data_IF_578390940517
#
_entry.id   IF_578390940517
#
_cell.length_a   1.000
_cell.length_b   1.000
_cell.length_c   1.000
_cell.angle_alpha   90.00
_cell.angle_beta   90.00
_cell.angle_gamma   90.00
#
_symmetry.space_group_name_H-M   'P 1'
#
loop_
_entity.id
_entity.type
_entity.pdbx_description
1 polymer ?
#
# COMPACT_ATOMS: atom_id res chain seq x y z
N UNK A 1 -37.18 26.67 -8.18
CA UNK A 1 -37.00 26.32 -6.76
C UNK A 1 -37.72 25.06 -6.61
N UNK A 2 -36.95 24.02 -6.53
CA UNK A 2 -37.62 22.63 -6.26
C UNK A 2 -38.35 22.42 -4.59
N UNK A 3 -39.86 22.23 -4.68
CA UNK A 3 -40.18 22.43 -3.47
C UNK A 3 -40.86 21.17 -3.29
N UNK A 4 -40.39 20.20 -1.89
CA UNK A 4 -40.88 18.96 -1.10
C UNK A 4 -41.94 18.84 -0.90
N UNK A 5 -43.37 18.90 -0.97
CA UNK A 5 -44.16 18.45 -0.43
C UNK A 5 -44.79 17.24 -0.37
N UNK A 6 -45.87 17.33 0.70
CA UNK A 6 -46.42 15.79 1.10
C UNK A 6 -47.55 15.47 0.18
N UNK A 7 -47.40 14.13 -0.61
CA UNK A 7 -48.23 13.72 -1.50
C UNK A 7 -49.56 13.29 -0.49
N UNK A 8 -50.92 13.51 -1.21
CA UNK A 8 -51.93 12.92 -0.48
C UNK A 8 -52.42 11.56 -0.51
N UNK A 9 -52.88 10.94 0.22
CA UNK A 9 -52.60 9.14 0.51
C UNK A 9 -53.50 8.39 -0.70
N UNK A 10 -54.68 9.14 -1.48
CA UNK A 10 -55.45 8.92 -2.73
C UNK A 10 -53.96 9.03 -3.80
N UNK A 11 -53.24 9.60 -3.91
CA UNK A 11 -51.91 10.06 -5.19
C UNK A 11 -50.79 8.90 -4.49
N UNK A 12 -51.00 8.75 -3.87
CA UNK A 12 -49.49 8.07 -3.07
C UNK A 12 -49.58 6.39 -4.31
N UNK A 13 -50.29 5.84 -4.68
CA UNK A 13 -50.59 4.41 -5.65
C UNK A 13 -50.72 4.88 -6.80
N UNK A 14 -51.34 5.96 -7.55
CA UNK A 14 -52.38 6.73 -8.85
C UNK A 14 -50.68 7.60 -9.57
N UNK A 15 -50.21 8.16 -8.88
CA UNK A 15 -48.94 8.71 -8.99
C UNK A 15 -47.44 8.55 -9.21
N UNK A 16 -47.07 7.60 -8.20
CA UNK A 16 -45.92 6.86 -8.21
C UNK A 16 -45.01 6.72 -9.37
N UNK A 17 -44.09 7.55 -9.80
CA UNK A 17 -43.21 7.53 -11.11
C UNK A 17 -41.99 6.98 -10.13
N UNK A 18 -41.03 6.49 -9.18
CA UNK A 18 -40.30 5.58 -8.39
C UNK A 18 -39.73 5.98 -7.50
N UNK A 19 -38.16 5.68 -7.03
CA UNK A 19 -37.68 5.82 -5.96
C UNK A 19 -36.61 7.21 -6.59
N UNK A 20 -36.61 8.45 -5.80
CA UNK A 20 -35.39 9.09 -5.71
C UNK A 20 -34.39 8.77 -4.48
N UNK A 21 -33.26 8.00 -4.31
CA UNK A 21 -32.50 7.79 -3.49
C UNK A 21 -31.19 9.09 -3.40
N UNK A 22 -31.13 9.61 -2.91
CA UNK A 22 -30.04 10.38 -2.85
C UNK A 22 -29.00 10.40 -1.38
N UNK A 23 -27.81 10.28 -1.34
CA UNK A 23 -26.94 10.10 -0.69
C UNK A 23 -25.60 11.36 -0.60
N UNK A 24 -26.19 11.46 -0.01
CA UNK A 24 -25.67 13.19 0.27
C UNK A 24 -24.11 12.96 0.81
N UNK A 25 -23.87 12.02 1.85
CA UNK A 25 -22.57 11.56 2.30
C UNK A 25 -21.65 11.04 1.06
N UNK A 26 -22.45 10.06 0.47
CA UNK A 26 -21.44 9.40 -0.91
C UNK A 26 -20.93 10.58 -2.39
N UNK A 27 -21.74 11.07 -1.95
CA UNK A 27 -21.75 12.37 -2.91
C UNK A 27 -20.38 13.65 -2.72
N UNK A 28 -20.47 14.16 -0.93
CA UNK A 28 -19.71 14.61 -0.50
C UNK A 28 -18.64 14.27 -0.64
N UNK A 29 -18.22 12.45 -0.45
CA UNK A 29 -17.30 12.13 -0.21
C UNK A 29 -16.61 12.25 -1.85
N UNK A 30 -17.13 11.76 -2.94
CA UNK A 30 -17.03 11.35 -3.88
C UNK A 30 -16.32 12.77 -5.09
N UNK A 31 -17.07 13.58 -4.31
CA UNK A 31 -16.51 15.60 -4.63
C UNK A 31 -15.20 16.00 -4.22
N UNK A 32 -15.21 15.79 -2.58
CA UNK A 32 -13.48 15.69 -2.25
C UNK A 32 -12.49 14.87 -2.36
N UNK A 33 -12.87 13.55 -3.27
CA UNK A 33 -12.33 12.74 -3.51
C UNK A 33 -11.55 13.29 -4.95
N UNK A 34 -12.69 13.81 -5.92
CA UNK A 34 -12.22 14.11 -7.44
C UNK A 34 -11.45 15.66 -7.15
N UNK A 35 -11.87 16.39 -6.22
CA UNK A 35 -11.23 17.73 -5.66
C UNK A 35 -9.35 17.58 -5.70
N UNK A 36 -9.62 16.20 -4.54
CA UNK A 36 -7.79 15.96 -4.55
C UNK A 36 -7.24 15.47 -5.47
N UNK A 37 -7.48 14.33 -6.14
CA UNK A 37 -7.00 14.04 -7.51
C UNK A 37 -6.95 15.16 -8.50
N UNK A 38 -7.52 16.15 -8.92
CA UNK A 38 -6.92 17.15 -9.73
C UNK A 38 -6.11 18.67 -8.44
N UNK A 39 -5.96 18.34 -7.67
CA UNK A 39 -4.85 18.67 -6.70
C UNK A 39 -3.82 18.55 -6.75
N UNK A 40 -3.90 17.20 -6.77
CA UNK A 40 -2.72 16.03 -7.12
C UNK A 40 -1.89 16.59 -8.35
N UNK A 41 -2.67 16.12 -9.65
CA UNK A 41 -2.31 16.23 -10.60
C UNK A 41 -1.85 17.72 -11.30
N UNK A 42 -2.27 18.47 -10.59
CA UNK A 42 -1.76 20.34 -10.53
C UNK A 42 -0.44 19.96 -10.01
N UNK A 43 -0.27 19.85 -8.69
CA UNK A 43 0.88 19.78 -7.63
C UNK A 43 1.55 19.13 -7.84
N UNK A 44 1.41 17.99 -8.80
CA UNK A 44 2.45 16.79 -8.88
C UNK A 44 4.24 17.39 -9.19
N UNK A 45 4.89 17.10 -8.83
CA UNK A 45 6.78 17.17 -9.14
C UNK A 45 6.37 16.45 -11.08
N UNK A 46 6.39 17.18 -11.71
CA UNK A 46 6.32 17.24 -12.90
C UNK A 46 7.93 16.72 -13.77
N UNK A 47 8.58 16.76 -12.79
CA UNK A 47 10.25 16.62 -13.27
C UNK A 47 10.23 15.00 -13.28
N UNK A 48 9.71 14.07 -12.22
CA UNK A 48 9.48 12.74 -11.55
C UNK A 48 8.94 11.80 -12.94
N UNK A 49 7.65 12.29 -13.69
CA UNK A 49 7.31 11.88 -14.46
C UNK A 49 7.88 12.23 -16.29
N UNK A 50 8.69 13.46 -16.19
CA UNK A 50 9.10 13.66 -17.30
C UNK A 50 10.20 12.64 -17.77
N UNK A 51 10.83 11.39 -16.51
CA UNK A 51 11.90 10.22 -16.68
C UNK A 51 10.95 8.91 -16.94
N UNK A 52 9.72 9.14 -16.94
CA UNK A 52 8.93 7.33 -16.86
C UNK A 52 8.27 7.86 -18.07
N UNK A 53 7.97 8.87 -18.80
CA UNK A 53 6.93 9.36 -20.30
C UNK A 53 8.32 9.41 -21.06
N UNK A 54 9.64 9.82 -20.69
CA UNK A 54 10.72 9.70 -21.70
C UNK A 54 11.24 8.54 -22.20
N UNK A 55 10.44 6.93 -21.96
CA UNK A 55 10.41 5.69 -21.97
C UNK A 55 11.91 4.90 -21.77
N UNK A 56 12.85 5.95 -20.75
CA UNK A 56 13.63 5.42 -20.15
C UNK A 56 13.59 4.32 -19.16
N UNK A 57 12.79 4.17 -18.62
CA UNK A 57 12.34 2.87 -17.60
C UNK A 57 10.89 2.58 -17.61
N UNK A 58 10.73 1.38 -18.21
CA UNK A 58 9.23 0.82 -18.36
C UNK A 58 8.47 0.23 -17.28
N UNK A 59 8.86 0.97 -16.13
CA UNK A 59 8.64 0.20 -14.56
C UNK A 59 8.52 1.17 -13.58
N UNK A 60 7.68 1.04 -12.61
CA UNK A 60 7.65 1.44 -11.19
C UNK A 60 8.68 1.13 -10.32
N UNK A 61 9.98 2.43 -10.37
CA UNK A 61 11.34 2.01 -9.30
C UNK A 61 10.39 2.12 -7.58
N UNK A 62 10.36 2.50 -6.97
CA UNK A 62 9.08 2.50 -5.91
C UNK A 62 8.99 0.98 -5.77
N UNK A 63 8.10 0.73 -6.25
CA UNK A 63 7.30 -0.67 -6.41
C UNK A 63 8.99 -1.72 -6.15
N UNK A 64 9.35 -1.59 -7.51
CA UNK A 64 10.72 -2.59 -7.28
C UNK A 64 11.76 -2.17 -6.32
N UNK A 65 11.99 -1.13 -5.65
CA UNK A 65 13.12 -1.39 -4.21
C UNK A 65 12.06 -1.94 -3.04
N UNK A 66 10.60 -1.63 -2.94
CA UNK A 66 9.50 -2.77 -2.20
C UNK A 66 9.91 -4.06 -2.06
N UNK A 67 10.10 -4.60 -3.57
CA UNK A 67 10.34 -6.47 -3.73
C UNK A 67 11.62 -6.36 -3.32
N UNK A 68 12.60 -6.00 -4.15
CA UNK A 68 13.82 -6.31 -2.88
C UNK A 68 14.10 -6.17 -1.53
N UNK A 69 13.29 -5.13 -0.88
CA UNK A 69 13.55 -4.64 0.63
C UNK A 69 13.07 -5.98 1.07
N UNK A 70 11.87 -6.09 0.79
CA UNK A 70 10.93 -8.12 1.42
C UNK A 70 11.45 -8.75 1.39
N UNK A 71 12.22 -9.34 0.09
CA UNK A 71 13.20 -10.09 0.08
C UNK A 71 14.51 -10.18 0.61
N UNK A 72 15.05 -9.28 1.03
CA UNK A 72 16.38 -9.23 2.04
C UNK A 72 15.51 -8.98 3.77
N UNK A 73 14.28 -8.53 4.23
CA UNK A 73 14.07 -8.45 5.11
C UNK A 73 13.58 -10.01 5.55
N UNK A 74 13.12 -11.18 4.49
CA UNK A 74 12.86 -11.98 4.39
C UNK A 74 13.91 -13.43 4.79
N UNK A 75 14.74 -12.61 3.80
CA UNK A 75 16.03 -13.84 4.39
C UNK A 75 16.95 -13.47 5.31
N UNK A 76 16.59 -12.31 5.76
CA UNK A 76 17.29 -11.81 7.45
C UNK A 76 16.49 -13.13 8.45
N UNK A 77 15.02 -12.81 8.33
CA UNK A 77 14.30 -13.50 9.03
C UNK A 77 14.42 -15.20 9.26
N UNK A 78 14.89 -15.90 7.74
CA UNK A 78 14.81 -17.36 8.00
C UNK A 78 16.82 -17.24 8.63
N UNK A 79 17.63 -16.64 8.65
CA UNK A 79 19.02 -16.77 8.93
C UNK A 79 19.00 -16.32 10.26
N UNK A 80 18.35 -15.65 11.01
CA UNK A 80 18.75 -14.80 12.41
C UNK A 80 17.23 -14.94 13.29
N UNK A 81 16.18 -15.57 12.29
CA UNK A 81 14.97 -15.31 13.17
C UNK A 81 14.44 -13.79 13.62
N UNK A 82 15.12 -13.12 12.72
CA UNK A 82 14.51 -11.33 13.01
C UNK A 82 14.54 -10.57 11.54
N UNK A 83 13.59 -9.74 11.22
CA UNK A 83 13.24 -9.22 9.86
C UNK A 83 14.18 -7.64 10.00
N UNK A 84 14.68 -7.48 8.96
CA UNK A 84 15.29 -6.26 9.01
C UNK A 84 14.27 -5.44 8.41
N UNK A 85 14.05 -4.17 10.06
CA UNK A 85 12.95 -2.95 9.81
C UNK A 85 13.68 -1.69 9.09
N UNK A 86 15.43 -1.26 9.93
CA UNK A 86 15.84 -0.58 9.18
C UNK A 86 16.76 -0.86 8.67
N UNK A 87 16.99 -0.37 7.34
CA UNK A 87 18.43 -0.78 6.47
C UNK A 87 19.55 -0.11 6.78
N UNK A 88 21.04 -0.72 6.49
CA UNK A 88 22.23 0.29 6.78
C UNK A 88 23.01 -0.25 5.56
N UNK A 89 24.07 0.93 5.60
CA UNK A 89 25.50 0.36 4.74
C UNK A 89 24.73 -0.12 3.41
N UNK A 90 25.16 -1.40 2.74
CA UNK A 90 25.31 -1.94 1.54
C UNK A 90 23.62 -2.12 0.96
N UNK A 91 23.12 -2.39 2.00
CA UNK A 91 21.82 -3.09 1.47
C UNK A 91 20.85 -1.27 1.56
N UNK A 92 21.05 -0.48 2.29
CA UNK A 92 20.67 0.80 2.14
C UNK A 92 20.97 1.30 0.95
N UNK A 93 22.21 1.24 0.63
CA UNK A 93 22.38 1.85 -1.00
C UNK A 93 22.13 1.17 -1.77
N UNK A 94 21.83 0.06 -2.55
CA UNK A 94 21.12 -0.74 -3.11
C UNK A 94 19.64 -0.41 -3.02
N UNK A 95 19.06 -0.37 -2.23
CA UNK A 95 17.56 0.36 -2.68
C UNK A 95 17.44 1.50 -2.50
N UNK A 96 18.20 2.56 -2.04
CA UNK A 96 18.13 3.63 -2.81
C UNK A 96 18.42 4.13 -4.08
N UNK A 97 19.45 3.05 -4.95
CA UNK A 97 20.10 3.37 -6.07
C UNK A 97 18.60 2.71 -7.15
N UNK A 98 18.12 1.53 -6.70
CA UNK A 98 16.88 1.20 -7.02
C UNK A 98 15.57 1.66 -7.04
N UNK A 99 15.53 2.65 -5.94
CA UNK A 99 14.46 3.99 -6.21
C UNK A 99 14.68 5.10 -6.96
N UNK A 100 16.13 5.20 -7.21
CA UNK A 100 16.51 6.67 -7.83
C UNK A 100 16.36 6.36 -9.16
N UNK A 101 15.93 4.88 -9.61
CA UNK A 101 16.12 4.54 -11.27
C UNK A 101 17.56 4.16 -11.93
N UNK A 102 18.79 3.98 -10.83
CA UNK A 102 20.18 3.31 -11.32
C UNK A 102 20.22 2.31 -11.77
N UNK A 103 18.93 1.77 -11.43
CA UNK A 103 19.24 0.12 -11.95
C UNK A 103 18.31 -0.29 -12.68
N UNK A 104 18.70 -0.96 -14.09
CA UNK A 104 17.72 -1.46 -15.30
C UNK A 104 16.53 -2.65 -14.38
N UNK A 105 15.59 -2.71 -15.31
CA UNK A 105 14.60 -3.97 -14.66
C UNK A 105 15.17 -5.14 -14.78
N UNK A 106 16.22 -5.34 -15.47
CA UNK A 106 16.78 -6.74 -15.82
C UNK A 106 17.62 -6.61 -14.21
N UNK A 107 18.64 -5.74 -14.35
CA UNK A 107 19.52 -6.04 -12.88
C UNK A 107 18.56 -6.13 -11.91
N UNK A 108 17.48 -5.00 -11.71
CA UNK A 108 16.76 -5.45 -10.45
C UNK A 108 16.48 -7.16 -10.38
N UNK A 109 15.75 -7.63 -11.45
CA UNK A 109 15.00 -8.91 -11.52
C UNK A 109 16.27 -9.73 -10.99
N UNK A 110 17.28 -9.46 -11.44
CA UNK A 110 18.57 -10.69 -10.92
C UNK A 110 18.94 -10.03 -9.78
N UNK A 111 19.09 -9.66 -8.98
CA UNK A 111 18.98 -8.99 -7.58
C UNK A 111 18.09 -9.63 -6.88
N UNK A 112 16.41 -9.97 -7.28
CA UNK A 112 15.52 -10.10 -6.83
C UNK A 112 15.45 -11.99 -6.29
N UNK A 113 15.74 -12.38 -8.00
CA UNK A 113 15.94 -13.83 -7.94
C UNK A 113 16.84 -14.37 -7.05
N UNK A 114 18.32 -13.65 -7.27
CA UNK A 114 19.28 -14.47 -6.35
C UNK A 114 18.51 -14.20 -4.43
N UNK A 115 18.36 -13.01 -4.25
CA UNK A 115 18.12 -13.36 -3.03
C UNK A 115 16.62 -14.67 -2.85
N UNK A 116 15.76 -14.51 -3.91
CA UNK A 116 14.62 -15.63 -3.21
C UNK A 116 15.29 -16.49 -3.51
N UNK A 117 16.44 -17.04 -4.51
CA UNK A 117 16.91 -18.89 -4.66
C UNK A 117 17.33 -18.89 -3.06
N UNK A 118 18.30 -17.99 -2.75
CA UNK A 118 18.88 -18.26 -1.12
C UNK A 118 17.46 -18.07 -0.23
N UNK A 119 16.74 -17.61 -0.28
CA UNK A 119 15.61 -17.60 0.44
C UNK A 119 14.92 -19.29 0.86
N UNK A 120 14.26 -19.64 -0.48
CA UNK A 120 14.34 -21.02 -1.04
C UNK A 120 15.31 -22.08 -0.11
N UNK A 121 16.70 -21.95 -0.21
CA UNK A 121 17.39 -22.75 0.54
C UNK A 121 17.53 -22.38 1.87
N UNK A 122 17.28 -21.81 2.44
CA UNK A 122 17.62 -21.62 3.64
C UNK A 122 16.11 -21.79 4.41
N UNK A 123 14.91 -21.97 3.87
CA UNK A 123 13.57 -22.18 4.46
C UNK A 123 13.57 -23.57 4.70
N UNK A 124 14.68 -24.31 3.81
CA UNK A 124 15.04 -26.01 4.24
C UNK A 124 15.50 -26.11 5.66
N UNK A 125 16.36 -25.25 6.27
CA UNK A 125 17.02 -25.00 7.73
C UNK A 125 16.84 -23.86 9.24
N UNK A 126 15.52 -23.04 8.35
CA UNK A 126 15.45 -22.19 9.06
C UNK A 126 14.66 -22.70 10.32
N UNK A 127 14.96 -22.29 11.72
CA UNK A 127 13.95 -22.71 12.91
C UNK A 127 12.72 -21.70 12.78
N UNK A 128 12.09 -21.73 11.69
CA UNK A 128 10.70 -20.85 11.57
C UNK A 128 9.63 -21.99 11.62
N UNK A 129 8.45 -21.79 12.79
CA UNK A 129 7.36 -22.29 12.60
C UNK A 129 6.82 -21.92 11.18
N UNK A 130 5.89 -23.28 10.97
CA UNK A 130 5.29 -23.55 9.69
C UNK A 130 3.79 -22.61 9.79
N UNK A 131 3.52 -22.84 10.63
CA UNK A 131 2.12 -22.31 11.23
C UNK A 131 2.57 -20.93 12.17
N UNK A 132 1.72 -19.86 11.93
CA UNK A 132 2.09 -18.68 12.98
C UNK A 132 0.92 -19.15 13.87
N UNK A 133 1.34 -18.53 15.28
CA UNK A 133 -0.12 -19.02 16.59
C UNK A 133 -0.24 -17.57 16.59
N UNK A 134 -2.13 -17.13 15.93
CA UNK A 134 -2.65 -16.27 15.85
C UNK A 134 -3.44 -15.50 17.01
N UNK A 135 -3.39 -16.42 18.29
CA UNK A 135 -3.49 -15.77 19.23
C UNK A 135 -2.31 -15.27 19.82
N UNK A 136 -1.29 -15.41 19.54
CA UNK A 136 0.12 -14.98 20.44
C UNK A 136 -0.20 -13.61 19.45
N UNK A 137 -0.35 -13.52 18.36
CA UNK A 137 -0.10 -12.27 17.01
C UNK A 137 -1.21 -11.32 17.74
N UNK A 138 -2.44 -11.83 18.12
CA UNK A 138 -3.59 -10.95 18.45
C UNK A 138 -3.22 -10.47 20.28
N UNK A 139 -2.65 -11.27 21.32
CA UNK A 139 -2.08 -10.63 22.38
C UNK A 139 -1.13 -9.80 22.04
N UNK A 140 -0.19 -9.67 21.24
CA UNK A 140 1.07 -8.69 20.86
C UNK A 140 0.27 -7.67 20.43
N UNK A 141 -0.67 -7.43 19.37
CA UNK A 141 -1.39 -6.33 18.67
C UNK A 141 -2.12 -5.96 19.64
N UNK A 142 -2.63 -6.43 20.65
CA UNK A 142 -3.30 -6.06 22.09
C UNK A 142 -2.34 -4.85 22.89
N UNK A 143 -1.57 -5.34 23.52
CA UNK A 143 -0.48 -4.77 23.94
C UNK A 143 0.59 -4.02 23.59
N UNK A 144 0.66 -4.08 22.04
CA UNK A 144 1.18 -2.58 21.48
C UNK A 144 0.35 -1.46 21.68
N UNK A 145 -0.67 -2.00 21.28
CA UNK A 145 -1.75 -1.08 21.23
C UNK A 145 -2.20 0.23 22.58
N UNK A 146 -2.44 -1.14 23.41
CA UNK A 146 -2.58 -0.58 24.95
C UNK A 146 -0.94 0.20 25.28
N UNK A 147 -0.22 -0.02 25.25
CA UNK A 147 1.34 0.69 25.04
C UNK A 147 1.22 1.75 24.35
N UNK A 148 0.82 2.30 23.47
CA UNK A 148 1.07 3.52 22.41
C UNK A 148 -0.29 4.68 22.83
N UNK A 149 -1.39 3.93 23.16
CA UNK A 149 -2.44 4.92 24.50
C UNK A 149 -2.16 5.40 25.34
N UNK A 150 -1.23 4.38 26.06
CA UNK A 150 -0.78 4.71 27.04
C UNK A 150 0.05 5.93 26.98
N UNK A 151 0.67 6.40 26.11
CA UNK A 151 2.11 7.39 25.94
C UNK A 151 1.27 8.32 24.26
N UNK A 152 0.52 8.12 24.42
CA UNK A 152 -0.56 9.13 23.80
C UNK A 152 -1.55 9.86 24.16
N UNK A 153 -1.88 9.39 25.05
CA UNK A 153 -3.15 10.11 26.13
C UNK A 153 -2.43 10.46 27.32
#
# INVERSE_FOLDING_TARGET
>A
MIACESIPEEDESTRFAGFLLYNEQGWRQAFADHQNYWAWRRDRNESRWQQQERGELDFDTKNMMHTVRLLLSGRSLMKSGQPIVRFSGHQLALLMSIREGKLSFDEIMSVAQEILADCERLKATADLPDICESAQATTLLREITEHWEKRTL
#
